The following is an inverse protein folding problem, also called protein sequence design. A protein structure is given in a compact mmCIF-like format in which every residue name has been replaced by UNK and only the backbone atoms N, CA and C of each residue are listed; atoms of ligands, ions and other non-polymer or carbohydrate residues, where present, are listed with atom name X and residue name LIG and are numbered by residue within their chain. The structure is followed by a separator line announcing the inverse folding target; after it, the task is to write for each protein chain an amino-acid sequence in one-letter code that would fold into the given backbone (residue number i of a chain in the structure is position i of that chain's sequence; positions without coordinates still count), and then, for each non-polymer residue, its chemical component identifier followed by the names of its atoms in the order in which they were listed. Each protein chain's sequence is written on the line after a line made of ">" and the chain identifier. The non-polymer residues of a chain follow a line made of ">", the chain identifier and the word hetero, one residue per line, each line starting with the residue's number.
data_IF_964359402581
#
_entry.id   IF_964359402581
#
_cell.length_a   1.000
_cell.length_b   1.000
_cell.length_c   1.000
_cell.angle_alpha   90.00
_cell.angle_beta   90.00
_cell.angle_gamma   90.00
#
_symmetry.space_group_name_H-M   'P 1'
#
loop_
_entity.id
_entity.type
_entity.pdbx_description
1 polymer ?
#
# COMPACT_ATOMS: atom_id res chain seq x y z
N UNK A 1 31.78 15.58 56.36
CA UNK A 1 31.14 15.82 55.21
C UNK A 1 31.79 15.67 53.64
N UNK A 2 31.58 14.61 53.14
CA UNK A 2 32.64 13.68 51.62
C UNK A 2 32.32 14.83 51.00
N UNK A 3 33.36 15.56 50.20
CA UNK A 3 34.12 16.33 49.54
C UNK A 3 33.80 15.15 47.84
N UNK A 4 33.42 14.97 46.68
CA UNK A 4 33.12 14.86 45.79
C UNK A 4 33.15 15.51 44.61
N UNK A 5 33.24 15.72 43.31
CA UNK A 5 34.88 15.99 42.74
C UNK A 5 34.32 16.43 41.36
N UNK A 6 35.89 17.02 40.75
CA UNK A 6 36.17 18.32 40.01
C UNK A 6 35.53 17.31 38.56
N UNK A 7 35.42 17.93 37.52
CA UNK A 7 35.85 18.54 36.32
C UNK A 7 36.13 17.33 35.78
N UNK A 8 35.59 16.59 34.41
CA UNK A 8 35.77 16.34 33.03
C UNK A 8 35.01 16.78 31.96
N UNK A 9 35.03 17.77 31.18
CA UNK A 9 35.47 18.04 30.23
C UNK A 9 34.88 17.27 28.51
N UNK A 10 34.63 18.07 27.75
CA UNK A 10 34.40 18.09 26.31
C UNK A 10 33.37 17.03 25.57
N UNK A 11 33.10 17.64 24.30
CA UNK A 11 32.29 17.86 23.21
C UNK A 11 31.04 17.50 23.42
N UNK A 12 30.61 18.76 22.59
CA UNK A 12 30.38 19.20 21.19
C UNK A 12 30.05 18.05 20.21
N UNK A 13 29.07 17.72 20.13
CA UNK A 13 28.81 16.80 19.10
C UNK A 13 27.12 18.04 18.53
N UNK A 14 27.54 18.54 17.58
CA UNK A 14 26.18 19.31 16.73
C UNK A 14 25.93 18.02 15.62
N UNK A 15 24.71 17.60 16.23
CA UNK A 15 24.33 16.48 15.56
C UNK A 15 22.95 17.36 14.08
N UNK A 16 23.90 18.15 13.51
CA UNK A 16 23.44 18.72 12.47
C UNK A 16 23.06 17.38 11.58
N UNK A 17 21.72 16.83 11.91
CA UNK A 17 20.73 16.10 11.23
C UNK A 17 20.34 17.16 9.89
N UNK A 18 20.94 16.96 8.89
CA UNK A 18 20.49 17.34 7.07
C UNK A 18 18.98 16.62 7.17
N UNK A 19 18.33 17.52 7.10
CA UNK A 19 16.94 17.53 6.19
C UNK A 19 17.24 16.61 5.04
N UNK A 20 17.79 15.51 5.33
CA UNK A 20 17.61 14.59 3.94
C UNK A 20 16.23 14.42 3.45
N UNK A 21 16.12 15.19 2.59
CA UNK A 21 14.22 14.77 1.99
C UNK A 21 13.74 13.45 2.15
N UNK A 22 13.58 13.04 3.06
CA UNK A 22 13.15 11.72 3.31
C UNK A 22 11.60 11.78 1.88
N UNK A 23 12.37 10.91 0.99
CA UNK A 23 11.02 10.60 0.26
C UNK A 23 9.69 10.20 0.39
N UNK A 24 9.15 10.86 1.09
CA UNK A 24 7.69 9.99 1.79
C UNK A 24 7.36 8.48 1.34
N UNK A 25 7.30 7.22 1.90
CA UNK A 25 7.00 6.10 1.29
C UNK A 25 5.73 6.09 0.92
N UNK A 26 5.47 5.43 -0.54
CA UNK A 26 4.03 5.49 -1.32
C UNK A 26 3.27 5.04 0.40
N UNK A 27 2.04 5.58 0.55
CA UNK A 27 0.93 5.47 1.20
C UNK A 27 -0.08 4.92 -0.09
N UNK A 28 -0.96 4.06 0.34
CA UNK A 28 -1.73 3.58 -0.45
C UNK A 28 -3.02 2.92 0.34
N UNK A 29 -4.16 3.93 -0.41
CA UNK A 29 -5.49 3.07 0.37
C UNK A 29 -6.40 2.21 -0.60
N UNK A 30 -7.09 1.41 -0.07
CA UNK A 30 -7.54 0.84 -1.16
C UNK A 30 -9.21 0.40 -0.49
N UNK A 31 -10.21 0.78 -1.82
CA UNK A 31 -11.48 0.64 -1.23
C UNK A 31 -12.02 -1.01 -1.97
N UNK A 32 -12.76 -1.82 -1.70
CA UNK A 32 -12.82 -2.39 -2.78
C UNK A 32 -14.46 -3.48 -2.56
N UNK A 33 -15.18 -3.42 -2.89
CA UNK A 33 -16.71 -4.05 -2.68
C UNK A 33 -17.12 -5.15 -4.09
N UNK A 34 -17.61 -6.04 -4.22
CA UNK A 34 -17.93 -7.17 -4.88
C UNK A 34 -19.41 -6.05 -5.20
N UNK A 35 -19.94 -6.03 -6.61
CA UNK A 35 -20.64 -5.54 -7.42
C UNK A 35 -22.00 -7.18 -7.44
N UNK A 36 -21.30 -7.91 -7.94
CA UNK A 36 -21.85 -9.50 -7.78
C UNK A 36 -20.78 -10.45 -7.25
N UNK A 37 -21.25 -12.16 -7.33
CA UNK A 37 -20.57 -13.14 -6.90
C UNK A 37 -19.61 -12.82 -8.00
N UNK A 38 -19.33 -12.81 -8.73
CA UNK A 38 -18.22 -12.47 -9.77
C UNK A 38 -17.39 -11.73 -10.20
N UNK A 39 -17.88 -10.63 -9.61
CA UNK A 39 -17.62 -9.29 -9.89
C UNK A 39 -16.72 -8.64 -8.71
N UNK A 40 -15.63 -7.95 -8.58
CA UNK A 40 -14.92 -7.20 -7.42
C UNK A 40 -14.74 -6.10 -8.06
N UNK A 41 -15.28 -4.82 -7.66
CA UNK A 41 -14.60 -3.53 -7.74
C UNK A 41 -13.79 -2.76 -7.15
N UNK A 42 -12.93 -1.61 -7.46
CA UNK A 42 -12.08 -1.48 -6.59
C UNK A 42 -11.09 0.11 -6.85
N UNK A 43 -11.07 0.73 -6.33
CA UNK A 43 -10.23 2.00 -6.15
C UNK A 43 -9.39 1.74 -5.56
N UNK A 44 -8.30 2.45 -6.10
CA UNK A 44 -6.99 2.60 -5.10
C UNK A 44 -5.86 4.17 -5.01
N UNK A 45 -5.87 4.17 -4.41
CA UNK A 45 -5.28 6.04 -4.21
C UNK A 45 -3.61 5.80 -3.57
N UNK A 46 -3.28 6.24 -4.48
CA UNK A 46 -1.48 6.43 -4.32
C UNK A 46 -1.47 7.74 -3.98
N UNK A 47 -0.97 7.89 -2.77
CA UNK A 47 -0.43 9.31 -2.02
C UNK A 47 0.83 10.35 -3.13
N UNK A 48 1.53 9.71 -3.68
CA UNK A 48 2.59 10.16 -4.97
C UNK A 48 3.04 9.23 -5.12
N UNK A 49 3.09 9.29 -6.56
CA UNK A 49 3.97 8.27 -7.93
C UNK A 49 5.30 9.21 -7.56
N UNK A 50 6.66 8.65 -7.62
CA UNK A 50 7.88 9.22 -7.91
C UNK A 50 8.26 8.69 -9.69
N UNK A 51 7.93 8.30 -10.25
CA UNK A 51 7.76 7.88 -11.59
C UNK A 51 6.60 8.31 -12.66
N UNK A 52 7.14 8.16 -13.73
CA UNK A 52 5.91 8.30 -15.20
C UNK A 52 5.05 7.17 -15.41
N UNK A 53 5.38 6.13 -14.30
CA UNK A 53 4.71 4.96 -14.67
C UNK A 53 4.49 4.21 -13.10
N UNK A 54 3.59 3.26 -12.69
CA UNK A 54 3.58 2.44 -11.77
C UNK A 54 3.13 0.67 -12.23
N UNK A 55 3.41 0.03 -11.41
CA UNK A 55 3.10 -1.26 -11.49
C UNK A 55 1.87 -1.67 -10.49
N UNK A 56 0.56 -1.69 -10.62
CA UNK A 56 0.03 -2.24 -9.84
C UNK A 56 -0.85 -3.56 -9.60
N UNK A 57 -0.92 -4.45 -8.39
CA UNK A 57 -1.01 -5.77 -8.34
C UNK A 57 -2.02 -5.76 -7.51
N UNK A 58 -3.14 -6.41 -7.98
CA UNK A 58 -4.19 -6.87 -7.16
C UNK A 58 -4.57 -8.15 -6.81
N UNK A 59 -4.13 -8.58 -5.26
CA UNK A 59 -4.37 -10.02 -4.95
C UNK A 59 -5.53 -10.02 -4.41
N UNK A 60 -6.59 -11.42 -4.48
CA UNK A 60 -7.91 -11.36 -4.39
C UNK A 60 -7.70 -12.69 -3.34
N UNK A 61 -7.57 -13.08 -2.21
CA UNK A 61 -7.78 -13.64 -1.15
C UNK A 61 -9.26 -14.04 -0.27
N UNK A 62 -9.28 -15.69 -0.29
CA UNK A 62 -10.45 -16.01 0.25
C UNK A 62 -10.34 -16.46 1.70
N UNK A 63 -10.96 -16.61 2.52
CA UNK A 63 -11.20 -16.83 4.34
C UNK A 63 -9.99 -17.59 4.17
N UNK A 64 -9.73 -18.82 3.47
CA UNK A 64 -8.84 -19.89 3.97
C UNK A 64 -7.26 -19.67 3.43
N UNK A 65 -7.31 -18.80 2.78
CA UNK A 65 -6.13 -17.57 1.89
C UNK A 65 -5.63 -18.44 0.84
N UNK A 66 -6.86 -18.94 0.19
CA UNK A 66 -6.54 -19.77 -1.24
C UNK A 66 -6.74 -18.12 -1.86
N UNK A 67 -5.55 -18.33 -3.18
CA UNK A 67 -6.07 -16.85 -4.14
C UNK A 67 -7.17 -17.58 -5.04
N UNK A 68 -7.63 -16.62 -5.09
CA UNK A 68 -9.49 -16.77 -6.17
C UNK A 68 -9.66 -15.72 -6.84
N UNK A 69 -8.29 -14.50 -6.76
CA UNK A 69 -7.90 -13.90 -8.26
C UNK A 69 -6.33 -12.67 -8.24
N UNK A 70 -5.91 -12.48 -9.51
CA UNK A 70 -4.86 -12.05 -9.30
C UNK A 70 -5.09 -10.99 -10.61
N UNK A 71 -4.65 -9.49 -10.37
CA UNK A 71 -4.39 -8.78 -11.77
C UNK A 71 -3.16 -7.83 -11.34
N UNK A 72 -2.56 -7.85 -12.57
CA UNK A 72 -1.13 -6.73 -12.71
C UNK A 72 -1.57 -5.97 -14.01
N UNK A 73 -1.43 -4.21 -13.64
CA UNK A 73 -1.80 -3.05 -14.54
C UNK A 73 -0.75 -1.96 -14.44
N UNK A 74 0.36 -2.07 -15.53
CA UNK A 74 0.98 -0.77 -15.54
C UNK A 74 -0.07 0.70 -16.02
N UNK A 75 0.31 1.34 -15.11
CA UNK A 75 -0.56 2.54 -15.23
C UNK A 75 0.49 3.65 -15.56
N UNK A 76 0.25 4.53 -16.33
CA UNK A 76 0.69 6.20 -16.71
C UNK A 76 0.57 7.00 -15.16
N UNK A 77 1.38 7.86 -14.59
CA UNK A 77 1.39 8.37 -13.72
C UNK A 77 2.34 9.73 -13.98
N UNK A 78 2.26 10.82 -12.99
CA UNK A 78 2.45 12.06 -13.33
C UNK A 78 3.59 12.19 -12.25
N UNK A 79 4.87 11.85 -12.37
CA UNK A 79 5.64 12.27 -11.42
C UNK A 79 5.57 13.64 -9.84
N UNK A 80 5.50 12.99 -8.94
CA UNK A 80 5.63 13.58 -7.84
C UNK A 80 3.82 14.12 -7.54
N UNK A 81 2.84 13.44 -8.50
CA UNK A 81 1.28 13.82 -8.17
C UNK A 81 0.63 12.58 -7.53
N UNK A 82 -0.11 12.45 -6.97
CA UNK A 82 -1.07 11.39 -6.58
C UNK A 82 -1.53 10.58 -8.14
N UNK A 83 -2.25 9.43 -7.21
CA UNK A 83 -3.02 8.29 -8.33
C UNK A 83 -3.70 7.98 -8.03
N UNK A 84 -5.18 7.70 -8.96
CA UNK A 84 -6.02 7.18 -8.37
C UNK A 84 -6.28 5.87 -9.53
N UNK A 85 -6.43 5.01 -9.63
CA UNK A 85 -7.01 3.45 -10.34
C UNK A 85 -8.12 3.34 -9.83
N UNK A 86 -9.52 3.01 -10.89
CA UNK A 86 -10.72 2.33 -10.60
C UNK A 86 -10.62 1.51 -11.51
N UNK A 87 -10.65 0.08 -10.95
CA UNK A 87 -10.81 -1.03 -12.20
C UNK A 87 -11.83 -2.02 -11.25
N UNK A 88 -11.99 -2.98 -11.85
CA UNK A 88 -13.18 -4.29 -11.63
C UNK A 88 -12.19 -5.84 -12.08
N UNK A 89 -12.32 -6.67 -11.24
CA UNK A 89 -11.61 -7.98 -11.56
C UNK A 89 -12.87 -9.10 -11.41
N UNK A 90 -12.96 -9.79 -12.52
CA UNK A 90 -13.83 -10.67 -12.47
C UNK A 90 -13.16 -12.12 -12.73
N UNK A 91 -14.03 -13.07 -11.93
CA UNK A 91 -13.27 -14.29 -11.55
C UNK A 91 -14.18 -15.14 -12.53
N UNK A 92 -13.31 -16.00 -13.03
CA UNK A 92 -13.93 -17.25 -13.76
C UNK A 92 -15.18 -17.92 -13.21
N UNK A 93 -15.18 -17.65 -12.04
CA UNK A 93 -16.29 -19.04 -11.61
C UNK A 93 -17.07 -18.31 -10.48
N UNK A 94 -18.71 -18.04 -10.09
CA UNK A 94 -19.09 -17.39 -8.63
C UNK A 94 -18.23 -17.62 -7.59
N UNK A 95 -18.08 -16.91 -6.78
CA UNK A 95 -17.13 -17.22 -5.63
C UNK A 95 -18.27 -17.39 -4.66
N UNK A 96 -18.14 -18.13 -2.98
CA UNK A 96 -19.02 -17.92 -2.19
C UNK A 96 -19.19 -17.05 -1.20
N UNK A 97 -20.70 -16.64 -0.78
CA UNK A 97 -20.28 -15.88 0.63
C UNK A 97 -19.63 -15.85 1.40
N UNK A 98 -19.00 -14.74 1.60
CA UNK A 98 -17.82 -15.13 2.81
C UNK A 98 -17.03 -13.74 2.78
N UNK A 99 -15.81 -13.74 4.01
CA UNK A 99 -15.02 -12.07 3.72
C UNK A 99 -14.05 -12.18 2.82
N UNK A 100 -13.58 -11.70 2.01
CA UNK A 100 -12.38 -11.70 1.10
C UNK A 100 -11.27 -10.33 1.25
N UNK A 101 -9.87 -11.26 1.34
CA UNK A 101 -8.72 -10.53 1.32
C UNK A 101 -8.41 -9.55 0.07
N UNK A 102 -7.98 -8.18 -0.26
CA UNK A 102 -7.70 -7.22 -0.87
C UNK A 102 -6.55 -6.95 -0.65
N UNK A 103 -5.57 -7.32 -1.47
CA UNK A 103 -4.15 -7.01 -0.93
C UNK A 103 -3.85 -6.42 -2.28
N UNK A 104 -3.27 -5.28 -1.83
CA UNK A 104 -2.50 -4.20 -2.95
C UNK A 104 -1.59 -3.74 -3.36
N UNK A 105 -0.24 -4.08 -4.10
CA UNK A 105 1.04 -3.92 -4.22
C UNK A 105 1.57 -2.54 -5.42
N UNK A 106 2.19 -2.20 -4.80
CA UNK A 106 1.88 -0.82 -5.58
C UNK A 106 3.69 -0.59 -6.17
N UNK A 107 4.62 -0.95 -6.80
CA UNK A 107 5.97 -0.65 -7.70
C UNK A 107 6.08 0.76 -8.52
N UNK A 108 6.76 1.58 -7.96
CA UNK A 108 7.03 2.83 -8.61
C UNK A 108 8.46 3.06 -8.89
N UNK A 109 9.14 3.05 -9.56
CA UNK A 109 10.71 3.00 -9.50
C UNK A 109 11.61 1.76 -8.15
N UNK A 110 11.93 2.55 -7.62
CA UNK A 110 12.68 2.00 -6.40
C UNK A 110 11.78 2.09 -5.13
N UNK A 111 10.54 2.27 -5.28
CA UNK A 111 9.76 2.03 -4.29
C UNK A 111 8.95 1.46 -4.44
N UNK A 112 8.59 0.08 -3.40
CA UNK A 112 7.40 0.08 -3.07
C UNK A 112 6.28 -0.12 -2.33
N UNK A 113 4.82 -0.54 -2.08
CA UNK A 113 4.00 -0.14 -0.91
C UNK A 113 3.22 -1.39 -1.27
N UNK A 114 2.74 -2.09 0.34
CA UNK A 114 1.22 -2.73 0.17
C UNK A 114 0.33 -2.25 0.87
N UNK A 115 -0.53 -2.47 0.62
CA UNK A 115 -1.59 -2.23 1.32
C UNK A 115 -2.55 -3.27 1.18
N UNK A 116 -3.85 -3.35 2.28
CA UNK A 116 -5.01 -4.31 2.06
C UNK A 116 -6.18 -3.78 2.45
N UNK A 117 -7.48 -4.20 2.17
CA UNK A 117 -8.42 -3.91 2.64
C UNK A 117 -9.40 -5.69 2.77
N UNK A 118 -10.28 -5.33 3.12
CA UNK A 118 -11.43 -6.02 3.61
C UNK A 118 -12.79 -6.19 2.74
N UNK A 119 -13.20 -7.00 1.81
CA UNK A 119 -15.00 -7.20 1.23
C UNK A 119 -15.58 -8.52 1.61
N UNK A 120 -16.70 -8.08 2.04
CA UNK A 120 -17.40 -9.00 2.07
C UNK A 120 -18.70 -8.82 1.00
N UNK A 121 -18.51 -10.61 0.50
CA UNK A 121 -19.58 -10.91 -0.32
C UNK A 121 -20.80 -11.69 0.72
N UNK A 122 -22.01 -10.89 0.33
CA UNK A 122 -23.12 -11.22 1.05
C UNK A 122 -23.51 -12.47 0.57
N UNK A 123 -24.53 -13.01 1.23
CA UNK A 123 -25.20 -14.18 0.62
C UNK A 123 -26.12 -13.72 0.08
N UNK A 124 -26.58 -14.23 -0.84
CA UNK A 124 -27.73 -13.60 -1.51
C UNK A 124 -29.03 -13.82 -0.98
#
# INVERSE_FOLDING_TARGET
>A
MWIAGRCALLSLLLAASAVVGAALPLSIEVEAAFQDKSTLAYIIRVSRVPTSTASISVLVRGWEGEVVGRKTEVVAARPGSPLVVAGTMTFPQPLSPGLYSIEVSVEAGELSATSSAEAPLPPE
#
